data_IF_901731932438
#
_entry.id   IF_901731932438
#
_cell.length_a   1.000
_cell.length_b   1.000
_cell.length_c   1.000
_cell.angle_alpha   90.00
_cell.angle_beta   90.00
_cell.angle_gamma   90.00
#
_symmetry.space_group_name_H-M   'P 1'
#
loop_
_entity.id
_entity.type
_entity.pdbx_description
1 polymer ?
#
# COMPACT_ATOMS: atom_id res chain seq x y z
N UNK A 1 -0.19 2.75 16.55
CA UNK A 1 -0.47 1.13 17.15
C UNK A 1 0.27 0.33 16.35
N UNK A 2 0.63 0.42 15.21
CA UNK A 2 1.48 -0.54 14.23
C UNK A 2 2.29 -0.63 14.80
N UNK A 3 3.40 -0.05 14.99
CA UNK A 3 4.53 -0.14 16.07
C UNK A 3 4.06 -1.23 17.39
N UNK A 4 3.12 -0.30 17.90
CA UNK A 4 2.93 -1.28 19.18
C UNK A 4 2.71 -2.94 19.18
N UNK A 5 2.52 -2.88 18.26
CA UNK A 5 1.64 -4.31 17.58
C UNK A 5 2.76 -5.51 16.12
N UNK A 6 3.76 -4.55 16.34
CA UNK A 6 4.58 -5.40 15.09
C UNK A 6 3.52 -5.63 13.79
N UNK A 7 2.58 -4.60 13.23
CA UNK A 7 1.77 -4.44 12.07
C UNK A 7 2.48 -3.82 10.69
N UNK A 8 3.07 -4.91 10.04
CA UNK A 8 3.68 -4.30 8.71
C UNK A 8 2.75 -3.55 7.72
N UNK A 9 3.12 -2.66 7.06
CA UNK A 9 1.85 -1.96 6.18
C UNK A 9 3.04 -2.01 4.95
N UNK A 10 2.15 -2.65 3.70
CA UNK A 10 2.87 -2.71 2.92
C UNK A 10 1.85 -1.41 1.85
N UNK A 11 2.36 -0.19 1.24
CA UNK A 11 1.76 0.94 0.97
C UNK A 11 1.38 1.04 -0.54
N UNK A 12 0.30 1.34 -0.63
CA UNK A 12 -0.31 1.62 -2.05
C UNK A 12 0.20 2.76 -2.74
N UNK A 13 -0.23 2.65 -4.01
CA UNK A 13 0.07 3.20 -5.53
C UNK A 13 -0.98 4.59 -4.86
N UNK A 14 -0.53 6.28 -4.99
CA UNK A 14 -1.57 7.10 -5.31
C UNK A 14 -1.20 8.06 -6.41
N UNK A 15 -2.06 7.90 -7.15
CA UNK A 15 -1.94 8.32 -8.82
C UNK A 15 -2.35 9.89 -8.75
N UNK A 16 -1.79 10.66 -9.04
CA UNK A 16 -1.95 12.63 -9.07
C UNK A 16 -1.67 13.21 -10.15
N UNK A 17 -2.47 12.95 -11.11
CA UNK A 17 -1.75 13.67 -12.56
C UNK A 17 -1.07 12.93 -12.88
N UNK A 18 -0.13 13.39 -13.54
CA UNK A 18 1.27 12.31 -14.10
C UNK A 18 2.35 11.84 -12.56
N UNK A 19 1.81 12.15 -11.49
CA UNK A 19 2.90 11.42 -10.78
C UNK A 19 2.01 10.59 -9.64
N UNK A 20 3.12 9.66 -9.62
CA UNK A 20 2.54 8.63 -8.57
C UNK A 20 3.33 9.07 -7.23
N UNK A 21 2.65 8.27 -5.73
CA UNK A 21 3.65 8.56 -4.49
C UNK A 21 3.08 7.05 -4.39
N UNK A 22 3.73 6.63 -3.14
CA UNK A 22 3.56 5.47 -2.18
C UNK A 22 2.76 5.90 -1.06
N UNK A 23 1.72 5.50 -0.52
CA UNK A 23 1.08 5.88 0.71
C UNK A 23 1.61 5.61 2.14
N UNK A 24 2.26 6.72 3.05
CA UNK A 24 2.86 6.77 4.37
C UNK A 24 4.37 6.52 4.13
N UNK A 25 4.57 6.52 2.93
CA UNK A 25 6.29 6.61 2.21
C UNK A 25 6.73 7.95 1.84
N UNK A 26 5.86 8.60 0.39
CA UNK A 26 6.06 9.84 -0.28
C UNK A 26 5.24 10.64 0.12
N UNK A 27 4.27 9.82 0.44
CA UNK A 27 2.51 11.16 0.90
C UNK A 27 2.31 10.45 2.13
N UNK A 28 1.93 11.37 3.35
CA UNK A 28 1.20 10.89 4.50
C UNK A 28 0.09 11.19 4.18
N UNK A 29 -1.13 11.38 5.15
CA UNK A 29 -3.03 11.03 5.29
C UNK A 29 -2.53 13.00 5.18
N UNK A 30 -1.55 13.83 5.78
CA UNK A 30 -1.94 15.18 6.26
C UNK A 30 -1.55 15.47 4.47
N UNK A 31 -0.27 15.69 4.12
CA UNK A 31 -0.04 16.16 2.75
C UNK A 31 -0.85 15.54 1.57
N UNK A 32 -1.76 14.25 1.86
CA UNK A 32 -2.24 13.40 1.24
C UNK A 32 -3.66 14.41 0.92
N UNK A 33 -4.21 15.10 2.23
CA UNK A 33 -5.54 15.80 2.04
C UNK A 33 -5.04 17.41 1.75
N UNK A 34 -4.01 17.87 1.68
CA UNK A 34 -3.01 19.25 1.81
C UNK A 34 -3.51 19.10 -0.26
N UNK A 35 -2.97 18.13 -0.54
CA UNK A 35 -2.69 18.21 -1.74
C UNK A 35 -4.00 17.94 -2.67
N UNK A 36 -4.90 17.42 -1.84
CA UNK A 36 -6.30 17.00 -3.00
C UNK A 36 -7.33 19.24 -2.92
N UNK A 37 -6.71 19.29 -1.62
CA UNK A 37 -7.26 20.95 -1.57
C UNK A 37 -6.86 21.86 -2.28
N UNK A 38 -5.14 22.03 -2.48
CA UNK A 38 -4.27 23.00 -3.33
C UNK A 38 -4.46 22.94 -4.80
N UNK A 39 -4.84 21.08 -5.13
CA UNK A 39 -4.56 20.65 -6.29
C UNK A 39 -5.83 21.05 -7.07
N UNK A 40 -7.20 21.03 -6.41
CA UNK A 40 -8.83 20.81 -6.77
C UNK A 40 -8.54 19.26 -7.64
N UNK A 41 -7.65 18.33 -8.05
CA UNK A 41 -7.81 17.45 -8.38
C UNK A 41 -8.22 16.23 -7.79
N UNK A 42 -9.11 15.33 -8.31
CA UNK A 42 -9.16 13.33 -8.02
C UNK A 42 -8.08 12.78 -7.64
N UNK A 43 -7.54 12.45 -6.54
CA UNK A 43 -6.62 11.03 -6.74
C UNK A 43 -7.63 9.61 -7.80
N UNK A 44 -5.86 9.16 -8.28
CA UNK A 44 -6.73 7.61 -8.16
C UNK A 44 -5.97 6.96 -7.58
N UNK A 45 -6.06 5.59 -7.33
CA UNK A 45 -5.15 4.62 -6.37
C UNK A 45 -4.92 3.29 -7.21
N UNK A 46 -3.83 3.06 -6.93
CA UNK A 46 -3.93 1.43 -7.75
C UNK A 46 -3.49 0.47 -6.45
N UNK A 47 -3.47 -0.61 -6.61
CA UNK A 47 -2.86 -1.79 -5.83
C UNK A 47 -1.26 -1.77 -5.99
N UNK A 48 -0.70 -2.20 -4.94
CA UNK A 48 0.59 -2.74 -5.15
C UNK A 48 1.02 -4.60 -6.04
N UNK A 49 1.67 -4.36 -6.91
CA UNK A 49 1.72 -5.66 -7.54
C UNK A 49 2.45 -6.50 -7.12
N UNK A 50 2.26 -7.72 -7.16
CA UNK A 50 2.87 -9.12 -7.28
C UNK A 50 4.11 -9.31 -6.34
N UNK A 51 5.24 -7.96 -7.35
CA UNK A 51 6.60 -8.18 -7.11
C UNK A 51 6.90 -7.20 -6.40
N UNK A 52 5.87 -6.32 -5.82
CA UNK A 52 6.17 -5.79 -4.77
C UNK A 52 5.64 -6.23 -3.37
N UNK A 53 4.76 -6.90 -3.48
CA UNK A 53 4.24 -8.44 -2.61
C UNK A 53 5.66 -9.11 -1.93
N UNK A 54 6.08 -9.64 -3.02
CA UNK A 54 7.24 -10.16 -2.90
C UNK A 54 8.15 -9.93 -2.08
N UNK A 55 8.86 -8.57 -2.50
CA UNK A 55 9.45 -8.32 -1.78
C UNK A 55 9.29 -7.59 -0.92
N UNK A 56 8.31 -6.96 -0.39
CA UNK A 56 7.29 -6.59 0.96
C UNK A 56 7.47 -7.82 2.03
N UNK A 57 7.11 -9.36 1.76
CA UNK A 57 7.36 -10.36 2.77
C UNK A 57 8.43 -10.98 2.83
N UNK A 58 9.49 -11.08 1.63
CA UNK A 58 11.12 -11.33 2.08
C UNK A 58 11.33 -9.88 3.15
N UNK A 59 11.24 -8.74 2.88
CA UNK A 59 11.78 -7.89 4.16
C UNK A 59 11.50 -7.76 5.54
N UNK A 60 10.19 -8.32 5.58
CA UNK A 60 9.49 -8.40 6.72
C UNK A 60 9.26 -9.89 7.89
N UNK A 61 9.50 -11.33 7.07
CA UNK A 61 9.24 -12.02 7.23
C UNK A 61 10.88 -13.12 7.58
N UNK A 62 11.65 -13.85 7.76
CA UNK A 62 12.51 -14.95 8.00
C UNK A 62 12.02 -16.18 7.95
N UNK A 63 13.01 -16.70 7.16
CA UNK A 63 12.54 -18.60 6.68
C UNK A 63 11.99 -19.42 8.32
N UNK A 64 10.63 -19.53 8.02
CA UNK A 64 10.33 -20.34 8.72
C UNK A 64 9.21 -19.71 9.42
N UNK A 65 8.92 -18.31 8.96
CA UNK A 65 7.67 -17.37 9.85
C UNK A 65 6.44 -17.84 8.44
N UNK A 66 5.29 -17.28 9.58
CA UNK A 66 3.97 -17.62 8.88
C UNK A 66 3.46 -16.18 8.55
N UNK A 67 2.95 -15.52 7.57
CA UNK A 67 2.71 -14.20 7.63
C UNK A 67 1.08 -14.23 7.21
N UNK A 68 0.84 -13.48 8.10
CA UNK A 68 -0.96 -13.20 7.94
C UNK A 68 -1.08 -12.16 6.95
N UNK A 69 -1.35 -11.80 5.65
CA UNK A 69 -1.66 -11.09 5.29
C UNK A 69 -3.32 -10.54 5.23
N UNK A 70 -3.49 -9.28 5.82
CA UNK A 70 -5.02 -8.95 5.45
C UNK A 70 -5.33 -7.67 4.61
N UNK A 71 -6.07 -7.67 4.17
CA UNK A 71 -6.18 -7.24 2.70
C UNK A 71 -7.51 -6.22 2.69
N UNK A 72 -7.94 -4.81 2.06
CA UNK A 72 -9.39 -4.94 1.62
C UNK A 72 -9.77 -5.89 0.68
N UNK A 73 -11.51 -6.09 0.87
CA UNK A 73 -12.10 -6.76 -0.32
C UNK A 73 -11.65 -7.01 -1.33
N UNK A 74 -11.87 -7.90 -1.61
CA UNK A 74 -11.67 -8.36 -3.18
C UNK A 74 -12.64 -8.00 -4.23
N UNK A 75 -13.64 -7.65 -4.07
CA UNK A 75 -14.94 -6.63 -4.78
C UNK A 75 -14.29 -5.11 -4.89
N UNK A 76 -13.46 -4.78 -3.97
CA UNK A 76 -13.34 -2.85 -4.22
C UNK A 76 -11.93 -3.72 -5.15
N UNK A 77 -10.83 -4.33 -4.37
CA UNK A 77 -9.51 -4.38 -4.92
C UNK A 77 -8.66 -5.42 -5.66
N UNK A 78 -8.00 -5.18 -6.65
CA UNK A 78 -6.99 -6.16 -6.99
C UNK A 78 -5.81 -6.66 -5.95
N UNK A 79 -5.66 -5.48 -4.50
CA UNK A 79 -4.99 -6.18 -3.33
C UNK A 79 -4.84 -7.36 -2.98
N UNK A 80 -5.71 -8.19 -2.97
CA UNK A 80 -5.79 -9.59 -2.56
C UNK A 80 -5.14 -10.47 -3.42
N UNK A 81 -5.72 -10.78 -5.16
CA UNK A 81 -5.14 -10.93 -5.97
C UNK A 81 -3.57 -11.24 -6.36
N UNK A 82 -3.20 -9.83 -5.77
CA UNK A 82 -1.62 -9.64 -5.94
C UNK A 82 -0.90 -10.13 -5.00
N UNK A 83 -1.61 -9.70 -4.05
CA UNK A 83 -0.59 -10.98 -2.64
C UNK A 83 -0.74 -12.46 -2.83
N UNK A 84 -1.48 -13.00 -3.41
CA UNK A 84 -2.06 -14.12 -3.58
C UNK A 84 -1.19 -14.93 -4.36
N UNK A 85 -0.73 -14.02 -5.66
CA UNK A 85 0.44 -14.27 -6.89
C UNK A 85 1.61 -13.73 -6.32
N UNK A 86 2.21 -13.40 -5.32
CA UNK A 86 3.08 -13.22 -4.40
C UNK A 86 4.20 -14.35 -4.50
#
# INVERSE_FOLDING_TARGET
>A
WESEYDIQVIPINIQFGDRTYLHGVDLDNEGFYRLVDESGRIPKTSQPSPYQFKEFYQRVAQVGDTILSLHVTAKLSGTYASAVAA
#
